data_IF_035088715872
#
_entry.id   IF_035088715872
#
_cell.length_a   1.000
_cell.length_b   1.000
_cell.length_c   1.000
_cell.angle_alpha   90.00
_cell.angle_beta   90.00
_cell.angle_gamma   90.00
#
_symmetry.space_group_name_H-M   'P 1'
#
loop_
_entity.id
_entity.type
_entity.pdbx_description
1 polymer ?
#
# COMPACT_ATOMS: atom_id res chain seq x y z
N UNK A 1 -51.25 37.59 4.27
CA UNK A 1 -50.56 35.92 4.56
C UNK A 1 -50.32 35.32 3.27
N UNK A 2 -48.86 35.16 3.52
CA UNK A 2 -48.18 34.75 2.41
C UNK A 2 -47.48 33.64 3.26
N UNK A 3 -47.63 32.11 2.57
CA UNK A 3 -46.71 31.15 3.49
C UNK A 3 -45.32 30.80 3.04
N UNK A 4 -44.27 30.97 4.29
CA UNK A 4 -42.56 31.33 3.80
C UNK A 4 -42.12 29.68 2.98
N UNK A 5 -41.41 30.12 2.06
CA UNK A 5 -40.79 29.02 1.36
C UNK A 5 -39.71 28.50 2.43
N UNK A 6 -39.44 26.69 2.50
CA UNK A 6 -38.17 26.26 3.08
C UNK A 6 -37.40 26.53 2.80
N UNK A 7 -36.25 26.75 3.45
CA UNK A 7 -35.14 27.45 3.85
C UNK A 7 -34.32 26.09 2.82
N UNK A 8 -34.01 25.86 2.06
CA UNK A 8 -33.30 24.68 1.13
C UNK A 8 -31.60 24.45 1.51
N UNK A 9 -30.77 24.14 2.26
CA UNK A 9 -29.53 23.92 2.42
C UNK A 9 -28.81 23.66 1.05
N UNK A 10 -28.60 25.33 0.10
CA UNK A 10 -27.94 25.27 -0.72
C UNK A 10 -26.16 24.94 -0.67
N UNK A 11 -25.95 23.78 -1.56
CA UNK A 11 -24.58 23.15 -1.13
C UNK A 11 -23.88 24.18 -1.87
N UNK A 12 -22.65 24.91 -1.46
CA UNK A 12 -22.21 25.77 -1.96
C UNK A 12 -20.54 25.36 -2.60
N UNK A 13 -20.24 24.64 -3.70
CA UNK A 13 -19.28 24.02 -4.62
C UNK A 13 -18.62 25.37 -3.97
N UNK A 14 -17.12 25.54 -3.62
CA UNK A 14 -16.20 26.47 -2.84
C UNK A 14 -15.03 25.51 -3.94
N UNK A 15 -14.67 26.15 -5.07
CA UNK A 15 -13.15 25.95 -5.97
C UNK A 15 -13.83 24.89 -7.54
N UNK A 16 -15.02 25.35 -8.08
CA UNK A 16 -14.60 25.20 -9.35
C UNK A 16 -13.71 25.93 -10.45
N UNK A 17 -12.65 25.78 -9.94
CA UNK A 17 -11.61 26.26 -11.12
C UNK A 17 -11.98 24.79 -11.93
N UNK A 18 -11.84 25.39 -13.10
CA UNK A 18 -12.49 24.91 -14.38
C UNK A 18 -11.19 23.62 -14.33
N UNK A 19 -11.67 23.03 -14.16
CA UNK A 19 -10.76 21.32 -14.66
C UNK A 19 -10.41 21.22 -16.10
N UNK A 20 -9.04 21.35 -16.10
CA UNK A 20 -8.83 20.97 -17.90
C UNK A 20 -9.39 19.41 -17.71
N UNK A 21 -10.12 18.87 -19.31
CA UNK A 21 -10.12 17.99 -19.05
C UNK A 21 -9.33 16.58 -18.77
N UNK A 22 -9.09 15.97 -17.67
CA UNK A 22 -8.14 15.10 -17.11
C UNK A 22 -8.24 13.85 -18.42
N UNK A 23 -7.07 14.40 -19.17
CA UNK A 23 -7.17 13.31 -20.25
C UNK A 23 -6.65 12.25 -19.21
N UNK A 24 -6.84 11.68 -18.79
CA UNK A 24 -6.52 10.51 -18.19
C UNK A 24 -6.06 9.33 -18.79
N UNK A 25 -4.53 9.27 -18.85
CA UNK A 25 -3.97 8.54 -19.05
C UNK A 25 -4.27 7.24 -18.64
N UNK A 26 -5.15 6.54 -18.47
CA UNK A 26 -6.07 5.34 -18.24
C UNK A 26 -4.02 4.74 -18.84
N UNK A 27 -3.41 4.33 -18.63
CA UNK A 27 -2.01 3.49 -18.69
C UNK A 27 -2.76 2.47 -18.13
N UNK A 28 -3.52 1.23 -19.33
CA UNK A 28 -3.90 0.07 -19.22
C UNK A 28 -2.50 -0.65 -18.35
N UNK A 29 -2.75 -0.59 -16.87
CA UNK A 29 -2.16 -1.35 -16.06
C UNK A 29 -2.28 -3.07 -16.53
N UNK A 30 -1.83 -4.00 -17.23
CA UNK A 30 -2.02 -5.22 -17.53
C UNK A 30 -2.43 -6.15 -16.50
N UNK A 31 -3.58 -6.50 -15.92
CA UNK A 31 -3.78 -7.32 -14.97
C UNK A 31 -2.72 -7.87 -15.06
N UNK A 32 -2.01 -8.69 -13.72
CA UNK A 32 -1.35 -9.53 -13.52
C UNK A 32 -2.01 -10.95 -12.99
N UNK A 33 -1.65 -11.81 -13.42
CA UNK A 33 -2.29 -12.99 -12.94
C UNK A 33 -2.72 -13.19 -11.62
N UNK A 34 -3.07 -13.61 -11.36
CA UNK A 34 -2.73 -14.03 -9.71
C UNK A 34 -2.69 -15.66 -9.47
N UNK A 35 -1.65 -16.12 -9.17
CA UNK A 35 -1.17 -17.32 -9.22
C UNK A 35 -1.43 -17.73 -7.47
N UNK A 36 -1.97 -18.93 -7.08
CA UNK A 36 -2.04 -19.54 -5.65
C UNK A 36 -0.89 -18.64 -4.73
N UNK A 37 0.28 -19.11 -5.03
CA UNK A 37 1.06 -18.70 -4.58
C UNK A 37 1.37 -16.92 -4.11
N UNK A 38 0.39 -16.05 -4.88
CA UNK A 38 0.79 -14.52 -4.89
C UNK A 38 0.41 -14.04 -3.78
N UNK A 39 1.03 -13.17 -3.39
CA UNK A 39 0.89 -12.86 -1.90
C UNK A 39 -0.32 -11.90 -1.99
N UNK A 40 -0.68 -11.34 -2.99
CA UNK A 40 -2.11 -10.59 -3.43
C UNK A 40 -2.99 -11.28 -2.96
N UNK A 41 -2.99 -12.47 -3.35
CA UNK A 41 -4.24 -13.61 -3.36
C UNK A 41 -4.09 -13.89 -1.88
N UNK A 42 -2.77 -14.41 -1.27
CA UNK A 42 -2.91 -15.30 0.21
C UNK A 42 -3.54 -13.84 0.74
N UNK A 43 -2.92 -12.70 0.98
CA UNK A 43 -3.57 -12.01 1.62
C UNK A 43 -5.08 -11.85 1.41
N UNK A 44 -5.49 -11.80 0.50
CA UNK A 44 -7.25 -11.68 0.23
C UNK A 44 -8.09 -12.87 0.67
N UNK A 45 -7.70 -13.86 0.76
CA UNK A 45 -8.06 -15.38 1.45
C UNK A 45 -7.94 -14.71 2.88
N UNK A 46 -6.89 -14.57 3.53
CA UNK A 46 -6.70 -14.00 5.05
C UNK A 46 -7.84 -12.85 5.33
N UNK A 47 -8.03 -11.76 4.70
CA UNK A 47 -8.87 -10.74 5.07
C UNK A 47 -9.97 -11.12 4.88
N UNK A 48 -11.06 -12.36 3.29
CA UNK A 48 -12.13 -12.43 3.72
C UNK A 48 -12.52 -13.93 4.73
N UNK A 49 -11.15 -14.07 5.55
CA UNK A 49 -11.73 -14.83 6.56
C UNK A 49 -11.54 -14.07 7.90
N UNK A 50 -11.48 -12.92 7.60
CA UNK A 50 -11.16 -11.98 9.00
C UNK A 50 -12.15 -11.08 9.28
N UNK A 51 -12.66 -10.86 8.36
CA UNK A 51 -14.08 -9.93 8.01
C UNK A 51 -15.05 -10.77 8.72
N UNK A 52 -16.10 -9.62 9.32
CA UNK A 52 -17.18 -9.99 10.13
C UNK A 52 -18.51 -8.85 9.62
N UNK A 53 -19.52 -9.95 9.99
CA UNK A 53 -21.01 -9.15 9.66
C UNK A 53 -21.18 -9.08 8.25
N UNK A 54 -21.03 -9.72 7.25
CA UNK A 54 -20.84 -10.43 6.06
C UNK A 54 -20.82 -8.69 4.85
N UNK A 55 -22.03 -8.07 4.78
CA UNK A 55 -22.41 -6.91 4.02
C UNK A 55 -22.00 -6.20 4.97
N UNK A 56 -21.97 -5.33 6.39
CA UNK A 56 -21.47 -4.74 7.31
C UNK A 56 -19.75 -4.51 7.25
N UNK A 57 -18.85 -5.81 6.61
CA UNK A 57 -17.22 -6.25 6.10
C UNK A 57 -16.73 -5.03 7.49
N UNK A 58 -16.71 -5.69 8.37
CA UNK A 58 -16.50 -5.62 9.48
C UNK A 58 -15.16 -5.69 9.94
N UNK A 59 -14.14 -4.73 10.05
CA UNK A 59 -12.48 -5.79 10.48
C UNK A 59 -12.26 -4.80 11.81
N UNK A 60 -11.90 -5.79 12.74
CA UNK A 60 -11.95 -4.59 13.78
C UNK A 60 -9.98 -4.16 13.70
N UNK A 61 -9.50 -3.33 14.42
CA UNK A 61 -8.26 -2.90 14.44
C UNK A 61 -7.34 -3.78 15.06
N UNK A 62 -7.28 -4.55 15.75
CA UNK A 62 -6.20 -5.38 15.94
C UNK A 62 -6.23 -6.96 14.75
N UNK A 63 -7.14 -7.14 13.66
CA UNK A 63 -7.27 -7.71 12.39
C UNK A 63 -6.42 -7.18 11.55
N UNK A 64 -6.74 -5.99 11.68
CA UNK A 64 -6.30 -4.96 10.79
C UNK A 64 -4.77 -4.95 10.81
N UNK A 65 -4.13 -4.98 12.23
CA UNK A 65 -2.40 -4.32 12.54
C UNK A 65 -2.27 -5.94 12.07
N UNK A 66 -2.51 -7.19 12.40
CA UNK A 66 -2.06 -8.29 11.92
C UNK A 66 -2.02 -8.80 10.47
N UNK A 67 -3.02 -8.33 9.95
CA UNK A 67 -3.23 -8.40 8.26
C UNK A 67 -2.05 -7.67 7.69
N UNK A 68 -2.11 -6.59 8.32
CA UNK A 68 -0.64 -5.38 7.61
C UNK A 68 0.58 -6.11 8.26
N UNK A 69 0.89 -6.45 9.11
CA UNK A 69 1.74 -7.12 9.59
C UNK A 69 2.15 -8.75 8.85
N UNK A 70 1.09 -9.26 8.29
CA UNK A 70 1.59 -10.27 7.84
C UNK A 70 1.60 -9.86 6.08
N UNK A 71 1.19 -8.40 5.74
CA UNK A 71 0.98 -8.50 4.33
C UNK A 71 2.56 -8.31 4.13
N UNK A 72 3.45 -7.56 4.96
CA UNK A 72 4.92 -6.68 4.73
C UNK A 72 5.34 -8.18 4.77
N UNK A 73 5.04 -9.03 5.50
CA UNK A 73 6.17 -10.69 5.43
C UNK A 73 5.84 -11.04 4.35
N UNK A 74 4.66 -11.01 3.76
CA UNK A 74 4.49 -11.13 2.02
C UNK A 74 4.97 -10.36 1.10
N UNK A 75 6.03 -8.93 1.62
CA UNK A 75 6.66 -8.62 0.51
C UNK A 75 5.86 -7.47 -0.35
N UNK A 76 4.82 -7.30 0.25
CA UNK A 76 3.48 -6.17 0.08
C UNK A 76 3.74 -5.11 0.98
N UNK A 77 3.42 -3.67 0.33
CA UNK A 77 4.14 -2.33 0.57
C UNK A 77 2.67 -2.23 1.65
N UNK A 78 2.90 -1.21 2.23
CA UNK A 78 1.29 -0.90 3.70
C UNK A 78 0.40 -0.92 2.23
N UNK A 79 0.59 0.53 1.24
CA UNK A 79 -0.48 0.73 0.60
C UNK A 79 -0.89 0.06 -0.07
N UNK A 80 -0.58 -0.95 -0.84
CA UNK A 80 -1.32 -1.90 -1.77
C UNK A 80 -1.89 -3.42 -1.03
N UNK A 81 -1.24 -3.17 0.38
CA UNK A 81 -2.16 -4.18 1.83
C UNK A 81 -3.22 -3.61 1.62
N UNK A 82 -3.38 -2.04 1.85
CA UNK A 82 -4.67 -1.29 2.78
C UNK A 82 -5.69 -1.60 1.51
N UNK A 83 -4.95 -1.36 0.01
CA UNK A 83 -6.35 -1.58 -0.92
C UNK A 83 -6.79 -2.96 -1.51
N UNK A 84 -6.37 -4.00 -0.92
CA UNK A 84 -6.58 -5.03 -1.38
C UNK A 84 -7.78 -5.22 -0.06
N UNK A 85 -7.55 -4.85 1.52
CA UNK A 85 -8.26 -5.19 2.38
C UNK A 85 -9.29 -3.94 1.89
N UNK A 86 -9.28 -2.74 1.32
CA UNK A 86 -10.48 -1.86 0.62
C UNK A 86 -11.56 -2.95 -0.05
N UNK A 87 -10.68 -3.51 -1.27
CA UNK A 87 -11.36 -4.24 -2.46
C UNK A 87 -12.33 -5.43 -1.69
N UNK A 88 -12.08 -6.21 -0.90
CA UNK A 88 -12.57 -7.32 -0.08
C UNK A 88 -13.55 -6.78 0.39
N UNK A 89 -13.34 -5.39 1.40
CA UNK A 89 -14.36 -4.99 2.30
C UNK A 89 -16.05 -4.67 1.37
N UNK A 90 -15.30 -4.08 0.08
CA UNK A 90 -16.22 -3.63 -0.75
C UNK A 90 -17.03 -4.15 -1.39
N UNK A 91 -16.37 -5.22 -2.04
CA UNK A 91 -17.28 -6.64 -2.31
C UNK A 91 -18.23 -7.05 -1.21
N UNK A 92 -17.69 -7.37 0.13
CA UNK A 92 -18.87 -7.54 0.68
C UNK A 92 -19.60 -6.95 1.17
N UNK A 93 -19.69 -5.55 1.42
CA UNK A 93 -20.80 -4.39 1.35
C UNK A 93 -21.36 -4.37 0.24
N UNK A 94 -21.30 -4.58 -1.06
CA UNK A 94 -21.77 -5.07 -2.20
C UNK A 94 -22.62 -6.26 -2.33
N UNK A 95 -22.29 -7.37 -1.40
CA UNK A 95 -23.17 -8.43 -1.21
C UNK A 95 -22.33 -9.40 -1.74
N UNK A 96 -20.98 -9.27 -2.89
CA UNK A 96 -20.62 -10.27 -3.47
C UNK A 96 -19.67 -11.20 -3.01
N UNK A 97 -19.37 -12.22 -3.06
CA UNK A 97 -18.59 -13.13 -2.28
C UNK A 97 -17.45 -12.24 -2.09
N UNK A 98 -16.53 -12.31 -1.22
CA UNK A 98 -15.18 -11.94 -0.62
C UNK A 98 -14.12 -12.08 -1.64
N UNK A 99 -14.21 -13.15 -2.58
CA UNK A 99 -13.22 -13.85 -3.58
C UNK A 99 -14.03 -14.34 -4.85
N UNK A 100 -15.03 -13.61 -5.32
CA UNK A 100 -15.65 -13.97 -6.57
C UNK A 100 -14.58 -13.40 -7.61
N UNK A 101 -14.84 -14.08 -8.92
CA UNK A 101 -14.03 -13.78 -9.83
C UNK A 101 -14.15 -12.27 -10.31
N UNK A 102 -15.15 -11.51 -10.33
CA UNK A 102 -15.00 -9.63 -10.46
C UNK A 102 -14.04 -9.11 -9.41
N UNK A 103 -13.94 -9.66 -7.93
CA UNK A 103 -13.10 -9.16 -6.72
C UNK A 103 -11.79 -9.64 -7.12
N UNK A 104 -11.87 -11.35 -7.78
CA UNK A 104 -10.09 -11.40 -8.26
C UNK A 104 -9.44 -10.37 -9.47
N UNK A 105 -10.32 -10.35 -10.22
CA UNK A 105 -10.08 -9.18 -11.04
C UNK A 105 -9.50 -7.57 -11.10
N UNK A 106 -9.76 -7.27 -9.27
CA UNK A 106 -9.43 -6.12 -9.25
C UNK A 106 -8.82 -6.23 -8.63
N UNK A 107 -8.18 -7.20 -7.61
CA UNK A 107 -7.19 -7.49 -6.77
C UNK A 107 -5.85 -8.13 -8.15
N UNK A 108 -5.95 -8.60 -9.30
CA UNK A 108 -5.05 -8.77 -10.06
C UNK A 108 -4.09 -6.92 -10.64
N UNK A 109 -5.29 -6.25 -10.81
CA UNK A 109 -4.88 -4.87 -11.31
C UNK A 109 -3.93 -4.28 -10.07
N UNK A 110 -4.11 -4.71 -8.37
CA UNK A 110 -2.92 -3.96 -7.54
C UNK A 110 -1.83 -4.57 -7.93
N UNK A 111 -0.32 -3.72 -8.16
CA UNK A 111 0.72 -3.73 -8.39
C UNK A 111 1.45 -5.45 -8.17
N UNK A 112 2.03 -5.74 -8.26
CA UNK A 112 2.49 -7.58 -8.26
C UNK A 112 3.85 -6.74 -7.32
N UNK A 113 4.13 -7.73 -5.83
CA UNK A 113 4.67 -7.47 -5.04
C UNK A 113 5.95 -8.08 -5.56
N UNK A 114 6.78 -6.63 -5.74
CA UNK A 114 8.64 -6.47 -6.19
C UNK A 114 8.75 -7.53 -4.96
N UNK A 115 9.78 -8.59 -4.95
CA UNK A 115 10.46 -8.86 -4.37
C UNK A 115 11.30 -7.77 -3.36
N UNK A 116 10.94 -7.84 -2.21
CA UNK A 116 11.67 -7.04 -1.50
C UNK A 116 13.33 -6.94 -1.22
N UNK A 117 14.01 -5.93 -2.34
CA UNK A 117 15.54 -5.73 -2.44
C UNK A 117 15.82 -5.66 -0.93
N UNK A 118 16.52 -6.37 -0.61
CA UNK A 118 16.77 -6.92 0.91
C UNK A 118 17.77 -5.67 1.34
N UNK A 119 18.14 -4.69 0.86
CA UNK A 119 18.94 -4.14 0.88
C UNK A 119 18.75 -2.57 1.30
N UNK A 120 18.75 -2.14 2.14
CA UNK A 120 18.82 -0.59 2.41
C UNK A 120 19.51 0.07 3.93
N UNK A 121 18.97 -0.78 5.10
CA UNK A 121 19.70 -0.18 6.42
C UNK A 121 21.24 -1.18 6.78
N UNK A 122 21.47 -2.61 6.27
CA UNK A 122 23.04 -3.49 6.56
C UNK A 122 23.52 -2.77 5.34
N UNK A 123 23.03 -2.20 4.44
CA UNK A 123 24.25 -2.03 2.93
C UNK A 123 24.97 -0.29 3.86
N UNK A 124 24.02 0.56 4.29
CA UNK A 124 24.45 1.58 5.18
C UNK A 124 25.45 1.45 5.86
N UNK A 125 25.16 0.39 6.92
CA UNK A 125 26.15 -0.17 7.80
C UNK A 125 27.78 -0.37 7.45
N UNK A 126 27.54 -1.27 6.43
CA UNK A 126 28.68 -1.78 5.43
C UNK A 126 29.55 -0.93 5.11
N UNK A 127 29.12 0.40 4.50
CA UNK A 127 29.77 1.46 3.47
C UNK A 127 30.12 2.20 4.85
N UNK A 128 29.76 2.58 6.14
CA UNK A 128 30.55 3.20 6.89
C UNK A 128 31.19 2.59 7.74
N UNK A 129 31.06 1.44 7.99
CA UNK A 129 32.58 0.66 8.65
C UNK A 129 33.38 0.76 7.72
N UNK A 130 33.86 0.75 6.16
CA UNK A 130 34.73 0.63 5.40
C UNK A 130 35.26 2.16 4.95
N UNK A 131 34.36 3.18 5.35
CA UNK A 131 35.00 4.43 5.40
C UNK A 131 35.71 5.17 6.81
N UNK A 132 35.39 4.18 7.47
CA UNK A 132 35.96 5.01 9.04
C UNK A 132 37.29 4.09 8.96
N UNK A 133 37.42 3.00 8.44
CA UNK A 133 38.48 1.88 8.45
C UNK A 133 40.08 2.84 7.16
N UNK A 134 39.44 3.31 6.42
CA UNK A 134 40.39 3.85 5.45
C UNK A 134 40.47 5.19 5.82
N UNK A 135 40.17 5.77 6.58
CA UNK A 135 40.33 7.27 7.07
C UNK A 135 41.29 6.90 8.62
N UNK A 136 41.22 6.25 9.68
CA UNK A 136 41.76 5.84 10.56
C UNK A 136 43.40 5.20 9.87
N UNK A 137 43.38 4.51 9.17
CA UNK A 137 44.74 4.05 7.89
C UNK A 137 45.55 4.99 7.39
N UNK A 138 44.82 6.23 6.75
CA UNK A 138 45.39 7.24 6.42
C UNK A 138 46.11 7.93 7.18
N UNK A 139 45.25 8.64 8.47
CA UNK A 139 46.15 9.35 9.68
C UNK A 139 47.16 8.59 10.00
N UNK A 140 47.18 7.42 10.57
CA UNK A 140 48.12 6.78 10.97
C UNK A 140 49.13 6.91 9.73
N UNK A 141 49.60 6.28 8.80
CA UNK A 141 50.67 6.26 7.71
C UNK A 141 50.91 7.89 7.63
N UNK A 142 49.95 8.97 7.57
CA UNK A 142 50.71 10.43 7.44
C UNK A 142 51.46 11.15 8.64
N UNK A 143 51.03 10.47 9.92
CA UNK A 143 51.70 11.08 10.74
C UNK A 143 52.99 10.36 10.83
N UNK A 144 52.91 8.73 10.47
CA UNK A 144 55.05 8.04 10.44
C UNK A 144 55.41 8.69 9.39
N UNK A 145 54.61 9.49 8.71
CA UNK A 145 55.53 9.84 7.16
C UNK A 145 56.56 11.31 7.30
N UNK A 146 55.87 12.01 8.27
CA UNK A 146 55.90 13.49 8.71
C UNK A 146 56.32 13.99 9.66
N UNK A 147 56.04 13.25 10.93
CA UNK A 147 56.53 13.25 12.56
C UNK A 147 58.08 12.45 13.11
N UNK A 148 58.99 12.33 12.03
CA UNK A 148 59.87 11.79 12.64
C UNK A 148 61.53 12.99 11.62
#
# INVERSE_FOLDING_TARGET
MSPGLPDTPALRLVGAARGEPATSLQADIPASPLEAGDARWILAVRVAAAIEGERAAVLTPEKRERLLKLARLLGLRDFDAALIIAIIQDSARCGLGPLADTTAERIAMVRKPQPASRDEPWQWFIRSACVSALGALGAVFLVRLFGG
#
